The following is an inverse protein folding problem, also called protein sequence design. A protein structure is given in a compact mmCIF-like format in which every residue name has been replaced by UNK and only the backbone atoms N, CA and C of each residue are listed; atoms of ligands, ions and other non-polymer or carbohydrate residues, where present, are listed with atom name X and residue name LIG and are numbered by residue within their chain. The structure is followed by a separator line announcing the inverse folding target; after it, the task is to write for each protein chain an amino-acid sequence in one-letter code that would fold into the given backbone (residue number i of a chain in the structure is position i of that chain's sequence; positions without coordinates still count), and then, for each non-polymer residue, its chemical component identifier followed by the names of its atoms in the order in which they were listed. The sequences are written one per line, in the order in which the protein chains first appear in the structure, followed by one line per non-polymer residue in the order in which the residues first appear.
data_IF_797114043856
#
_entry.id   IF_797114043856
#
_cell.length_a   1.000
_cell.length_b   1.000
_cell.length_c   1.000
_cell.angle_alpha   90.00
_cell.angle_beta   90.00
_cell.angle_gamma   90.00
#
_symmetry.space_group_name_H-M   'P 1'
#
loop_
_entity.id
_entity.type
_entity.pdbx_description
1 polymer ?
#
# COMPACT_ATOMS: atom_id res chain seq x y z
N UNK A 1 -23.47 -17.32 87.54
CA UNK A 1 -22.26 -17.20 86.56
C UNK A 1 -23.23 -17.24 85.26
N UNK A 2 -23.61 -15.82 84.47
CA UNK A 2 -23.56 -16.17 83.39
C UNK A 2 -22.79 -15.58 82.32
N UNK A 3 -22.20 -16.40 81.51
CA UNK A 3 -21.54 -16.05 80.14
C UNK A 3 -22.13 -15.51 79.05
N UNK A 4 -21.26 -14.34 78.84
CA UNK A 4 -21.86 -13.83 77.54
C UNK A 4 -21.96 -14.64 76.09
N UNK A 5 -22.10 -14.71 75.14
CA UNK A 5 -22.18 -15.31 73.96
C UNK A 5 -21.96 -14.03 73.30
N UNK A 6 -20.89 -14.12 72.36
CA UNK A 6 -20.48 -13.47 71.46
C UNK A 6 -20.61 -13.40 69.79
N UNK A 7 -21.94 -12.93 69.44
CA UNK A 7 -22.55 -12.63 68.38
C UNK A 7 -21.30 -12.26 67.08
N UNK A 8 -20.46 -13.01 66.23
CA UNK A 8 -19.57 -12.14 64.94
C UNK A 8 -20.42 -12.08 63.91
N UNK A 9 -20.71 -10.91 63.58
CA UNK A 9 -21.81 -10.07 62.45
C UNK A 9 -20.67 -10.56 61.26
N UNK A 10 -20.51 -11.19 60.15
CA UNK A 10 -19.67 -11.00 59.16
C UNK A 10 -20.40 -10.51 57.71
N UNK A 11 -19.92 -9.32 57.59
CA UNK A 11 -20.22 -8.38 56.67
C UNK A 11 -19.43 -8.52 55.26
N UNK A 12 -20.34 -9.31 54.74
CA UNK A 12 -19.87 -9.57 53.23
C UNK A 12 -19.95 -8.14 52.30
N UNK A 13 -18.73 -8.15 51.73
CA UNK A 13 -18.90 -6.52 51.50
C UNK A 13 -18.55 -7.61 49.76
N UNK A 14 -19.73 -6.98 48.82
CA UNK A 14 -19.83 -7.30 47.51
C UNK A 14 -19.40 -6.02 46.69
N UNK A 15 -18.27 -6.54 46.34
CA UNK A 15 -17.84 -5.64 44.89
C UNK A 15 -18.02 -6.03 43.49
N UNK A 16 -19.16 -4.95 43.13
CA UNK A 16 -19.72 -4.30 42.37
C UNK A 16 -18.23 -4.43 40.99
N UNK A 17 -18.27 -5.19 40.06
CA UNK A 17 -17.62 -4.74 39.22
C UNK A 17 -18.37 -4.12 38.15
N UNK A 18 -17.95 -3.03 37.60
CA UNK A 18 -18.26 -2.29 36.64
C UNK A 18 -17.48 -2.49 35.65
N UNK A 19 -17.90 -3.21 34.33
CA UNK A 19 -17.25 -3.30 33.57
C UNK A 19 -17.17 -2.23 32.75
N UNK A 20 -16.93 -1.37 32.29
CA UNK A 20 -16.69 -0.27 31.44
C UNK A 20 -16.55 -0.93 30.44
N UNK A 21 -17.80 -0.81 29.71
CA UNK A 21 -17.52 -1.09 28.03
C UNK A 21 -16.20 -0.34 27.15
N UNK A 22 -15.27 -0.56 27.12
CA UNK A 22 -14.43 0.43 26.24
C UNK A 22 -15.11 0.17 24.68
N UNK A 23 -15.14 1.92 24.41
CA UNK A 23 -16.02 2.25 23.02
C UNK A 23 -14.72 1.73 22.43
N UNK A 24 -14.92 1.36 20.88
CA UNK A 24 -14.35 0.72 19.91
C UNK A 24 -13.41 2.19 19.29
N UNK A 25 -12.39 2.42 19.54
CA UNK A 25 -11.50 2.87 18.72
C UNK A 25 -12.31 3.74 17.06
N UNK A 26 -12.44 5.22 16.93
CA UNK A 26 -13.06 5.48 16.05
C UNK A 26 -11.83 4.74 14.84
N UNK A 27 -12.95 4.35 13.51
CA UNK A 27 -12.28 3.58 12.83
C UNK A 27 -11.30 4.96 11.41
N UNK A 28 -10.52 4.51 11.03
CA UNK A 28 -9.51 5.81 9.78
C UNK A 28 -10.14 5.75 8.08
N UNK A 29 -10.20 6.84 8.28
CA UNK A 29 -11.36 6.97 6.85
C UNK A 29 -10.33 6.52 5.75
N UNK A 30 -10.75 5.74 4.95
CA UNK A 30 -10.01 5.16 3.26
C UNK A 30 -10.88 6.16 2.66
N UNK A 31 -10.86 6.31 1.71
CA UNK A 31 -11.39 6.61 0.18
C UNK A 31 -10.19 5.82 -1.09
N UNK A 32 -10.99 4.78 -1.62
CA UNK A 32 -10.19 4.43 -2.73
C UNK A 32 -10.90 4.86 -4.11
N UNK A 33 -9.98 5.63 -4.70
CA UNK A 33 -10.02 6.32 -5.43
C UNK A 33 -9.74 5.66 -7.49
N UNK A 34 -11.12 4.98 -8.43
CA UNK A 34 -11.07 4.37 -9.33
C UNK A 34 -11.82 4.77 -10.30
N UNK A 35 -12.32 4.00 -11.23
CA UNK A 35 -13.12 4.36 -12.53
C UNK A 35 -12.88 4.40 -13.24
N UNK A 36 -11.66 4.62 -13.85
CA UNK A 36 -10.38 4.44 -15.40
C UNK A 36 -9.16 3.52 -14.65
N UNK A 37 -9.21 2.53 -15.82
CA UNK A 37 -7.89 1.68 -15.36
C UNK A 37 -7.32 1.08 -16.70
N UNK A 38 -6.18 0.57 -17.10
CA UNK A 38 -6.32 -0.52 -18.30
C UNK A 38 -6.05 -1.98 -17.80
N UNK A 39 -6.09 -2.33 -16.52
CA UNK A 39 -6.74 -3.29 -15.32
C UNK A 39 -8.07 -3.27 -14.98
N UNK A 40 -8.63 -4.79 -14.82
CA UNK A 40 -10.03 -4.96 -14.08
C UNK A 40 -10.38 -4.27 -13.35
N UNK A 41 -10.65 -2.67 -12.64
CA UNK A 41 -10.39 -1.96 -11.62
C UNK A 41 -11.77 -2.47 -10.81
N UNK A 42 -12.79 -3.08 -11.58
CA UNK A 42 -14.19 -3.58 -11.38
C UNK A 42 -14.06 -4.60 -10.25
N UNK A 43 -13.05 -5.22 -11.08
CA UNK A 43 -12.81 -6.84 -10.40
C UNK A 43 -12.00 -6.57 -8.79
N UNK A 44 -10.77 -5.76 -8.95
CA UNK A 44 -9.55 -5.25 -7.67
C UNK A 44 -10.51 -4.74 -6.61
N UNK A 45 -10.96 -3.23 -6.93
CA UNK A 45 -11.76 -2.61 -6.00
C UNK A 45 -12.49 -2.92 -5.29
N UNK A 46 -13.39 -4.02 -5.02
CA UNK A 46 -13.87 -4.42 -3.83
C UNK A 46 -13.11 -5.28 -2.99
N UNK A 47 -11.76 -6.22 -3.87
CA UNK A 47 -10.86 -6.74 -2.98
C UNK A 47 -10.34 -6.08 -2.17
N UNK A 48 -9.05 -4.56 -2.74
CA UNK A 48 -8.80 -3.53 -1.95
C UNK A 48 -9.42 -3.02 -0.56
N UNK A 49 -11.12 -2.87 -1.13
CA UNK A 49 -11.89 -2.89 0.28
C UNK A 49 -12.18 -3.51 1.14
N UNK A 50 -12.59 -5.01 0.19
CA UNK A 50 -12.41 -6.43 1.40
C UNK A 50 -11.70 -6.30 2.38
N UNK A 51 -10.35 -5.97 1.89
CA UNK A 51 -9.36 -6.83 2.52
C UNK A 51 -9.11 -5.37 4.01
N UNK A 52 -9.54 -4.12 3.46
CA UNK A 52 -8.91 -2.94 4.22
C UNK A 52 -9.98 -2.91 5.43
N UNK A 53 -11.53 -3.32 5.10
CA UNK A 53 -12.40 -3.89 6.18
C UNK A 53 -11.71 -4.45 7.16
N UNK A 54 -11.33 -5.55 6.86
CA UNK A 54 -11.33 -7.25 7.77
C UNK A 54 -10.44 -6.68 8.72
N UNK A 55 -9.28 -5.44 8.18
CA UNK A 55 -8.64 -5.34 9.24
C UNK A 55 -9.26 -4.89 10.47
N UNK A 56 -10.64 -4.69 10.38
CA UNK A 56 -11.31 -3.90 11.68
C UNK A 56 -10.98 -2.16 11.66
N UNK A 57 -9.35 -1.76 11.24
CA UNK A 57 -9.26 -0.32 11.19
C UNK A 57 -9.72 0.32 10.37
N UNK A 58 -10.33 0.33 9.38
CA UNK A 58 -10.44 0.87 7.86
C UNK A 58 -12.01 1.25 7.86
N UNK A 59 -12.91 2.48 7.71
CA UNK A 59 -14.34 2.67 6.90
C UNK A 59 -13.67 2.53 5.76
N UNK A 60 -14.09 2.33 4.29
CA UNK A 60 -14.22 2.11 3.62
C UNK A 60 -15.09 3.11 2.26
N UNK A 61 -14.82 4.50 1.73
CA UNK A 61 -15.27 5.28 0.74
C UNK A 61 -15.05 4.49 -0.92
N UNK A 62 -15.16 5.21 -1.76
CA UNK A 62 -15.05 4.28 -2.95
C UNK A 62 -15.83 5.92 -3.75
N UNK A 63 -14.43 6.68 -4.69
CA UNK A 63 -14.98 7.82 -5.69
C UNK A 63 -14.58 7.14 -6.93
N UNK A 64 -15.09 6.85 -7.23
CA UNK A 64 -15.50 6.50 -9.19
C UNK A 64 -15.49 7.30 -9.73
N UNK A 65 -13.85 7.68 -10.82
CA UNK A 65 -14.26 9.04 -11.67
C UNK A 65 -15.44 8.32 -13.11
N UNK A 66 -15.98 9.48 -13.35
CA UNK A 66 -16.56 9.28 -15.39
C UNK A 66 -15.84 8.11 -15.77
N UNK A 67 -16.10 7.56 -16.36
CA UNK A 67 -15.18 6.15 -17.77
C UNK A 67 -14.56 7.02 -18.72
N UNK A 68 -13.73 6.59 -19.11
CA UNK A 68 -12.91 7.24 -20.27
C UNK A 68 -13.54 7.94 -21.92
N UNK A 69 -13.14 9.45 -21.99
CA UNK A 69 -13.79 10.30 -22.47
C UNK A 69 -15.10 11.04 -22.06
N UNK A 70 -15.90 10.88 -20.97
CA UNK A 70 -16.51 11.50 -20.08
C UNK A 70 -15.68 12.88 -19.55
N UNK A 71 -17.06 13.69 -19.39
CA UNK A 71 -16.42 14.87 -18.52
C UNK A 71 -15.27 14.77 -16.88
N UNK A 72 -14.39 15.08 -16.96
CA UNK A 72 -13.90 14.68 -15.59
C UNK A 72 -13.89 15.87 -14.75
N UNK A 73 -14.36 17.12 -15.55
CA UNK A 73 -14.91 18.71 -14.45
C UNK A 73 -15.09 18.74 -12.95
N UNK A 74 -16.08 17.17 -13.12
CA UNK A 74 -17.17 17.08 -11.72
C UNK A 74 -16.47 16.48 -11.18
N UNK A 75 -15.38 15.47 -10.89
CA UNK A 75 -14.55 14.68 -10.43
C UNK A 75 -14.04 15.44 -9.42
N UNK A 76 -14.87 15.62 -8.23
CA UNK A 76 -13.87 16.83 -6.98
C UNK A 76 -13.70 15.53 -5.98
N UNK A 77 -13.02 14.47 -5.59
CA UNK A 77 -13.32 13.91 -4.41
C UNK A 77 -12.93 14.80 -3.07
N UNK A 78 -13.13 15.00 -2.24
CA UNK A 78 -12.88 15.44 -0.72
C UNK A 78 -11.78 14.84 -0.43
N UNK A 79 -10.73 15.04 -0.77
CA UNK A 79 -9.86 14.28 -0.23
C UNK A 79 -9.33 14.60 1.44
N UNK A 80 -9.34 15.77 1.59
CA UNK A 80 -9.05 16.24 3.27
C UNK A 80 -10.37 15.12 4.26
N UNK A 81 -11.17 14.97 3.49
CA UNK A 81 -11.95 13.97 4.82
C UNK A 81 -11.53 13.04 4.92
N UNK A 82 -10.10 12.39 4.84
CA UNK A 82 -9.98 11.30 4.71
C UNK A 82 -8.61 11.03 5.20
N UNK A 83 -8.17 9.94 5.87
CA UNK A 83 -6.97 9.84 6.58
C UNK A 83 -5.64 9.06 5.66
N UNK A 84 -6.48 8.53 4.33
CA UNK A 84 -5.09 7.87 3.60
C UNK A 84 -6.32 8.15 2.11
N UNK A 85 -5.82 7.85 0.97
CA UNK A 85 -6.43 7.81 -0.16
C UNK A 85 -5.37 6.83 -0.98
N UNK A 86 -6.49 5.65 -1.18
CA UNK A 86 -5.89 4.68 -2.40
C UNK A 86 -6.13 4.71 -3.63
N UNK A 87 -4.72 5.05 -4.44
CA UNK A 87 -5.09 4.93 -5.90
C UNK A 87 -5.02 3.49 -6.58
N UNK A 88 -6.25 3.23 -6.75
CA UNK A 88 -6.44 2.40 -8.36
C UNK A 88 -6.72 3.10 -9.43
N UNK A 89 -6.24 4.08 -9.86
CA UNK A 89 -6.66 4.65 -11.19
C UNK A 89 -5.61 4.89 -11.92
N UNK A 90 -5.80 4.66 -13.09
CA UNK A 90 -4.74 4.91 -14.23
C UNK A 90 -5.68 5.03 -15.51
N UNK A 91 -5.50 6.51 -15.50
CA UNK A 91 -6.82 7.01 -16.98
C UNK A 91 -6.70 8.47 -16.48
N UNK A 92 -7.71 9.30 -17.47
CA UNK A 92 -7.69 10.16 -18.16
C UNK A 92 -6.89 11.46 -16.52
N UNK A 93 -6.05 12.81 -17.33
CA UNK A 93 -5.36 13.26 -16.49
C UNK A 93 -7.14 14.18 -15.52
N UNK A 94 -7.00 14.13 -14.44
CA UNK A 94 -8.10 14.89 -13.31
C UNK A 94 -7.85 16.38 -13.62
N UNK A 95 -9.03 17.25 -13.02
CA UNK A 95 -9.15 18.51 -13.81
C UNK A 95 -7.85 19.27 -12.67
N UNK A 96 -7.24 20.75 -12.99
CA UNK A 96 -6.74 21.45 -12.43
C UNK A 96 -7.06 21.63 -10.65
N UNK A 97 -7.86 21.94 -10.38
CA UNK A 97 -8.54 21.87 -8.93
C UNK A 97 -8.88 20.66 -8.81
N UNK A 98 -8.61 19.34 -9.09
CA UNK A 98 -8.94 18.41 -8.33
C UNK A 98 -7.45 17.56 -8.02
N UNK A 99 -6.21 17.64 -8.79
CA UNK A 99 -5.32 18.21 -8.71
C UNK A 99 -4.25 18.78 -7.79
N UNK A 100 -4.62 20.32 -7.99
CA UNK A 100 -4.41 20.81 -6.50
C UNK A 100 -4.68 20.39 -5.39
N UNK A 101 -5.97 20.01 -5.16
CA UNK A 101 -6.34 19.41 -4.10
C UNK A 101 -6.16 18.44 -3.35
N UNK A 102 -5.74 17.50 -4.42
CA UNK A 102 -4.32 16.22 -4.18
C UNK A 102 -3.45 16.46 -3.47
N UNK A 103 -2.73 17.26 -4.35
CA UNK A 103 -1.17 17.84 -4.00
C UNK A 103 -1.74 18.57 -2.40
N UNK A 104 -2.83 19.52 -1.96
CA UNK A 104 -2.82 19.80 -0.79
C UNK A 104 -3.17 19.14 0.23
N UNK A 105 -3.87 18.17 -0.13
CA UNK A 105 -3.88 17.40 0.83
C UNK A 105 -2.58 16.53 1.29
N UNK A 106 -1.91 15.91 0.37
CA UNK A 106 -0.24 15.02 1.02
C UNK A 106 0.37 15.69 1.78
N UNK A 107 0.56 16.76 0.90
CA UNK A 107 1.82 17.92 1.46
C UNK A 107 1.08 18.88 3.05
N UNK A 108 0.05 18.49 2.89
CA UNK A 108 -0.50 18.98 4.78
C UNK A 108 -0.50 17.72 5.32
N UNK A 109 -0.12 16.62 5.49
CA UNK A 109 -0.18 15.55 5.89
C UNK A 109 -1.07 13.76 5.56
N UNK A 110 -1.32 14.21 4.63
CA UNK A 110 -2.49 13.21 4.43
C UNK A 110 -1.43 11.80 3.65
N UNK A 111 -1.79 10.65 4.05
CA UNK A 111 -1.34 9.45 3.50
C UNK A 111 -1.98 9.30 1.86
N UNK A 112 -1.14 8.36 1.14
CA UNK A 112 -1.59 7.75 -0.18
C UNK A 112 -0.83 6.17 -0.20
N UNK A 113 -1.68 5.67 -0.44
CA UNK A 113 -1.07 4.36 -0.74
C UNK A 113 -1.76 4.06 -3.00
N UNK A 114 -0.47 4.03 -3.33
CA UNK A 114 -0.41 3.79 -4.91
C UNK A 114 -0.20 1.83 -5.06
N UNK A 115 -1.51 1.50 -5.86
CA UNK A 115 -1.75 0.52 -5.89
C UNK A 115 -1.60 0.03 -7.58
N UNK A 116 -0.17 -1.20 -8.06
CA UNK A 116 0.09 -1.35 -9.13
C UNK A 116 0.33 -0.09 -10.15
N UNK A 117 -0.77 -0.26 -11.24
CA UNK A 117 -0.92 0.44 -12.61
C UNK A 117 -0.95 1.72 -12.16
N UNK A 118 -1.75 2.23 -10.89
CA UNK A 118 -1.86 3.68 -10.59
C UNK A 118 -0.50 4.37 -10.49
N UNK A 119 0.92 3.74 -10.64
CA UNK A 119 2.12 4.23 -10.98
C UNK A 119 2.04 4.63 -12.13
N UNK A 120 1.17 4.10 -13.36
CA UNK A 120 1.30 4.62 -14.68
C UNK A 120 0.97 5.80 -15.35
N UNK A 121 0.03 6.55 -14.53
CA UNK A 121 -1.10 7.65 -14.04
C UNK A 121 -0.45 8.79 -14.17
N UNK A 122 -0.75 9.79 -14.89
CA UNK A 122 -0.44 11.30 -15.35
C UNK A 122 0.94 11.29 -15.07
N UNK A 123 1.60 11.05 -16.62
CA UNK A 123 2.81 10.99 -16.87
C UNK A 123 3.46 13.00 -16.79
N UNK A 124 2.14 13.60 -17.04
CA UNK A 124 2.78 15.13 -17.38
C UNK A 124 2.38 16.22 -16.20
N UNK A 125 2.12 15.34 -14.82
CA UNK A 125 1.73 15.79 -14.04
C UNK A 125 3.07 15.51 -12.50
N UNK A 126 4.36 16.82 -12.37
CA UNK A 126 5.19 16.40 -11.64
C UNK A 126 5.47 16.00 -10.29
N UNK A 127 4.20 16.95 -9.37
CA UNK A 127 4.35 16.54 -8.33
C UNK A 127 3.74 15.13 -7.95
N UNK A 128 2.94 14.28 -8.92
CA UNK A 128 2.61 13.08 -8.72
C UNK A 128 3.86 12.21 -9.34
N UNK A 129 4.36 12.65 -10.08
CA UNK A 129 6.03 11.65 -10.22
C UNK A 129 6.94 12.00 -9.18
N UNK A 130 6.21 12.80 -8.46
CA UNK A 130 7.61 13.16 -7.09
C UNK A 130 6.99 11.96 -6.13
N UNK A 131 5.81 12.14 -6.15
CA UNK A 131 4.76 11.32 -4.71
C UNK A 131 5.21 9.90 -4.87
N UNK A 132 5.04 9.09 -6.39
CA UNK A 132 5.53 7.80 -6.68
C UNK A 132 6.62 7.60 -6.67
N UNK A 133 7.34 8.39 -7.27
CA UNK A 133 9.44 8.04 -7.28
C UNK A 133 9.76 7.51 -8.81
N UNK A 134 8.44 6.14 -9.03
CA UNK A 134 8.89 4.86 -9.75
C UNK A 134 7.74 4.94 -10.48
N UNK A 135 7.78 5.11 -11.89
CA UNK A 135 6.01 4.81 -12.67
C UNK A 135 6.32 4.35 -14.05
N UNK A 136 5.89 3.84 -14.35
CA UNK A 136 5.67 3.36 -15.95
C UNK A 136 5.57 4.59 -16.93
N UNK A 137 7.42 4.76 -17.56
CA UNK A 137 7.52 6.07 -17.48
C UNK A 137 8.79 5.42 -18.99
N UNK A 138 8.69 5.58 -20.18
CA UNK A 138 10.32 5.84 -21.50
C UNK A 138 11.35 6.01 -20.75
N UNK A 139 12.80 5.52 -20.99
CA UNK A 139 13.95 5.98 -20.30
C UNK A 139 14.37 6.94 -20.76
N UNK A 140 13.86 7.62 -21.41
CA UNK A 140 14.37 9.00 -21.34
C UNK A 140 13.28 9.56 -19.96
N UNK A 141 12.73 9.87 -19.22
CA UNK A 141 11.71 10.14 -18.53
C UNK A 141 12.45 10.72 -16.68
N UNK A 142 13.40 9.88 -16.38
CA UNK A 142 14.02 10.14 -15.24
C UNK A 142 15.08 8.83 -15.26
N UNK A 143 15.61 9.02 -14.07
CA UNK A 143 16.63 7.67 -13.68
C UNK A 143 15.78 6.28 -13.17
N UNK A 144 16.52 5.30 -13.23
CA UNK A 144 15.98 4.28 -12.43
C UNK A 144 16.61 3.89 -11.47
N UNK A 145 15.93 3.15 -10.62
CA UNK A 145 16.43 2.45 -9.33
C UNK A 145 16.37 1.29 -9.50
N UNK A 146 17.13 0.27 -8.59
CA UNK A 146 17.39 -0.60 -8.87
C UNK A 146 18.44 -1.30 -7.49
N UNK A 147 18.77 -2.36 -6.89
CA UNK A 147 18.92 -2.72 -5.73
C UNK A 147 20.20 -3.66 -6.48
N UNK A 148 21.27 -3.72 -6.00
CA UNK A 148 22.30 -5.11 -5.97
C UNK A 148 21.96 -6.07 -4.86
N UNK A 149 22.71 -7.18 -5.52
CA UNK A 149 22.48 -8.23 -4.28
C UNK A 149 22.57 -8.09 -3.10
N UNK A 150 23.68 -7.30 -2.99
CA UNK A 150 23.70 -6.52 -1.31
C UNK A 150 22.43 -5.56 -0.62
N UNK A 151 21.51 -5.35 -1.95
CA UNK A 151 20.31 -4.63 -1.18
C UNK A 151 20.93 -3.02 -1.96
N UNK A 152 22.27 -2.77 -2.02
CA UNK A 152 22.59 -1.32 -2.13
C UNK A 152 21.56 -0.67 -3.13
N UNK A 153 21.21 0.35 -3.56
CA UNK A 153 20.81 1.59 -4.78
C UNK A 153 22.02 1.43 -6.12
N UNK A 154 21.24 1.14 -6.89
CA UNK A 154 22.02 1.35 -7.99
C UNK A 154 20.96 2.26 -8.90
N UNK A 155 21.62 3.53 -8.88
CA UNK A 155 20.65 4.14 -10.35
C UNK A 155 21.52 4.19 -11.46
N UNK A 156 20.83 4.44 -12.87
CA UNK A 156 20.79 4.46 -13.97
C UNK A 156 20.85 5.56 -14.30
N UNK A 157 21.10 6.26 -15.12
CA UNK A 157 20.82 7.66 -15.84
C UNK A 157 19.61 7.96 -16.53
N UNK A 158 18.78 9.05 -16.82
CA UNK A 158 17.95 8.88 -17.98
C UNK A 158 18.59 8.37 -19.37
N UNK A 159 18.03 8.03 -20.30
CA UNK A 159 18.34 7.40 -21.61
C UNK A 159 19.43 6.60 -21.33
N UNK A 160 19.43 5.85 -19.98
CA UNK A 160 20.76 4.43 -20.14
C UNK A 160 19.60 3.32 -20.02
N UNK A 161 19.61 1.99 -20.20
CA UNK A 161 18.90 0.96 -19.92
C UNK A 161 17.37 1.02 -20.76
N UNK A 162 16.86 0.15 -19.97
CA UNK A 162 15.42 -0.16 -20.39
C UNK A 162 14.41 0.80 -19.82
N UNK A 163 13.38 1.55 -20.76
CA UNK A 163 11.81 1.97 -20.11
C UNK A 163 11.04 0.83 -19.50
N UNK A 164 10.34 1.11 -18.65
CA UNK A 164 9.10 0.35 -18.14
C UNK A 164 8.68 -0.40 -18.91
N UNK A 165 8.28 -1.97 -18.60
CA UNK A 165 7.99 -3.22 -18.67
C UNK A 165 7.87 -4.22 -17.61
N UNK A 166 7.47 -5.29 -17.98
CA UNK A 166 7.35 -6.52 -17.35
C UNK A 166 7.28 -7.81 -18.46
N UNK A 167 7.29 -8.97 -18.04
CA UNK A 167 7.70 -9.67 -18.48
C UNK A 167 6.54 -11.00 -18.95
N UNK A 168 6.62 -12.27 -19.34
CA UNK A 168 5.29 -13.05 -18.98
C UNK A 168 4.43 -13.03 -17.43
N UNK A 169 3.60 -13.06 -16.97
CA UNK A 169 2.73 -13.43 -15.83
C UNK A 169 3.25 -14.32 -15.04
N UNK A 170 3.62 -13.94 -13.94
CA UNK A 170 4.82 -15.69 -13.05
C UNK A 170 4.48 -15.60 -11.60
N UNK A 171 4.87 -16.65 -10.89
CA UNK A 171 5.00 -16.35 -9.55
C UNK A 171 6.28 -15.51 -9.21
N UNK A 172 6.46 -15.01 -8.42
CA UNK A 172 8.14 -14.47 -7.85
C UNK A 172 8.23 -14.39 -6.59
N UNK A 173 9.97 -14.28 -5.84
CA UNK A 173 10.13 -14.22 -4.67
C UNK A 173 10.16 -12.66 -4.86
N UNK A 174 9.51 -12.01 -3.68
CA UNK A 174 9.55 -10.99 -3.05
C UNK A 174 10.77 -10.65 -1.94
N UNK A 175 11.76 -10.30 -2.01
CA UNK A 175 13.00 -10.00 -0.61
C UNK A 175 12.24 -8.94 -0.21
N UNK A 176 12.45 -8.77 1.49
CA UNK A 176 12.14 -8.31 2.33
C UNK A 176 13.93 -7.42 2.61
N UNK A 177 14.12 -5.86 1.78
CA UNK A 177 15.31 -5.07 2.16
C UNK A 177 15.32 -4.38 3.42
N UNK A 178 14.23 -4.09 3.85
CA UNK A 178 14.30 -3.30 5.04
C UNK A 178 13.43 -4.00 6.19
N UNK A 179 13.59 -4.76 7.16
CA UNK A 179 13.14 -5.22 7.96
C UNK A 179 12.96 -3.99 9.01
N UNK A 180 12.94 -2.96 9.17
CA UNK A 180 13.15 -1.90 10.44
C UNK A 180 11.75 -1.67 10.22
N UNK A 181 11.77 -1.31 8.75
CA UNK A 181 10.44 -0.07 8.20
C UNK A 181 8.91 -0.69 8.89
N UNK A 182 8.14 0.04 9.47
CA UNK A 182 6.82 -0.79 10.04
C UNK A 182 6.05 -1.75 9.34
N UNK A 183 6.29 -1.41 7.81
CA UNK A 183 4.73 -2.27 7.11
C UNK A 183 5.68 -3.28 7.26
N UNK A 184 6.96 -3.52 7.25
CA UNK A 184 7.83 -4.95 6.63
C UNK A 184 8.41 -5.60 7.91
N UNK A 185 8.25 -4.77 8.69
CA UNK A 185 9.04 -5.17 10.43
C UNK A 185 8.16 -6.56 10.75
N UNK A 186 9.14 -7.58 10.70
CA UNK A 186 8.99 -9.07 11.54
C UNK A 186 8.24 -10.46 10.48
N UNK A 187 8.55 -9.13 9.27
CA UNK A 187 8.01 -10.05 7.87
C UNK A 187 8.94 -11.28 7.92
N UNK A 188 8.68 -12.27 6.88
CA UNK A 188 10.11 -13.11 6.49
C UNK A 188 10.81 -12.49 5.35
N UNK A 189 12.35 -12.98 5.46
CA UNK A 189 13.11 -12.55 4.84
C UNK A 189 12.79 -12.18 2.97
N UNK A 190 11.74 -12.96 2.58
CA UNK A 190 10.85 -13.51 1.08
C UNK A 190 9.81 -14.36 1.47
N UNK A 191 9.34 -13.70 0.44
CA UNK A 191 7.69 -14.72 -0.03
C UNK A 191 8.09 -15.07 -1.02
N UNK A 192 7.02 -16.04 -1.26
CA UNK A 192 6.65 -16.46 -2.86
C UNK A 192 5.56 -15.45 -2.89
N UNK A 193 5.53 -14.64 -4.17
CA UNK A 193 4.15 -13.79 -4.28
C UNK A 193 3.50 -15.00 -5.64
N UNK A 194 2.02 -14.49 -5.37
CA UNK A 194 1.01 -15.56 -6.50
C UNK A 194 1.33 -14.66 -7.69
N UNK A 195 1.18 -15.54 -9.34
CA UNK A 195 0.97 -14.79 -10.16
C UNK A 195 0.66 -13.38 -10.44
N UNK A 196 1.69 -13.08 -11.05
CA UNK A 196 1.70 -11.40 -11.37
C UNK A 196 2.38 -10.92 -12.18
N UNK A 197 2.25 -9.39 -12.55
CA UNK A 197 3.30 -8.95 -13.42
C UNK A 197 4.50 -8.36 -12.78
N UNK A 198 5.78 -8.82 -12.88
CA UNK A 198 6.91 -8.16 -12.65
C UNK A 198 7.39 -6.84 -12.89
N UNK A 199 6.73 -6.14 -12.39
CA UNK A 199 7.56 -4.45 -13.25
C UNK A 199 8.70 -4.27 -13.43
N UNK A 200 9.37 -3.82 -14.22
CA UNK A 200 10.87 -3.87 -14.33
C UNK A 200 11.19 -2.42 -15.48
N UNK A 201 12.24 -1.73 -14.77
CA UNK A 201 12.95 -0.35 -15.47
C UNK A 201 11.72 0.54 -15.61
N UNK A 202 11.42 0.33 -14.25
CA UNK A 202 10.39 1.44 -14.07
C UNK A 202 11.70 3.20 -13.71
N UNK A 203 10.95 4.26 -14.09
CA UNK A 203 11.74 5.45 -14.34
C UNK A 203 10.80 6.52 -13.41
N UNK A 204 11.53 8.09 -12.99
CA UNK A 204 10.82 8.42 -12.16
C UNK A 204 11.95 9.18 -11.76
N UNK A 205 11.68 10.53 -10.97
CA UNK A 205 12.56 10.70 -10.16
C UNK A 205 13.21 10.24 -9.04
N UNK A 206 13.15 9.28 -8.51
CA UNK A 206 13.26 8.64 -7.51
C UNK A 206 13.85 9.24 -5.94
N UNK A 207 13.77 10.13 -6.05
CA UNK A 207 14.25 10.89 -4.68
C UNK A 207 13.74 10.42 -3.46
N UNK A 208 14.36 10.62 -2.39
CA UNK A 208 13.64 10.41 -0.92
C UNK A 208 12.96 8.78 -0.95
N UNK A 209 13.49 7.86 -2.12
CA UNK A 209 12.66 7.12 -1.84
C UNK A 209 13.48 6.02 -1.06
N UNK A 210 12.58 5.06 -0.36
CA UNK A 210 13.03 3.99 0.71
C UNK A 210 12.62 2.80 0.32
N UNK A 211 12.77 1.68 -0.16
CA UNK A 211 12.41 1.00 -0.55
C UNK A 211 12.62 -0.31 0.17
N UNK A 212 11.30 -1.05 -0.07
CA UNK A 212 11.21 -1.91 1.52
C UNK A 212 11.32 -3.39 1.10
N UNK A 213 11.25 -3.98 -0.27
CA UNK A 213 11.49 -4.71 -0.75
C UNK A 213 11.60 -4.53 -2.49
N UNK A 214 11.57 -5.62 -3.04
CA UNK A 214 12.39 -5.96 -4.34
C UNK A 214 12.22 -7.70 -4.60
N UNK A 215 12.12 -7.31 -6.57
CA UNK A 215 11.77 -8.56 -6.52
C UNK A 215 13.28 -8.72 -8.24
N UNK A 216 13.62 -10.28 -7.64
CA UNK A 216 14.51 -10.14 -9.13
C UNK A 216 13.91 -10.48 -10.13
N UNK A 217 14.05 -9.43 -11.62
CA UNK A 217 13.63 -9.53 -12.77
C UNK A 217 14.52 -10.39 -13.43
N UNK A 218 14.03 -11.56 -13.58
CA UNK A 218 15.32 -12.55 -14.61
C UNK A 218 15.05 -12.46 -15.58
N UNK A 219 16.22 -12.38 -15.96
CA UNK A 219 16.37 -12.12 -17.33
C UNK A 219 15.89 -13.47 -18.64
N UNK A 220 15.80 -14.80 -18.21
CA UNK A 220 15.06 -15.73 -19.20
C UNK A 220 13.65 -15.79 -18.72
N UNK A 221 12.58 -14.87 -17.70
CA UNK A 221 11.59 -14.23 -17.91
C UNK A 221 11.17 -12.86 -18.64
N UNK A 222 11.85 -12.41 -19.50
CA UNK A 222 11.90 -11.49 -20.01
C UNK A 222 12.43 -10.19 -19.43
N UNK A 223 13.12 -10.26 -18.23
CA UNK A 223 13.41 -9.38 -17.36
C UNK A 223 14.55 -8.40 -17.36
N UNK A 224 15.39 -7.66 -16.39
CA UNK A 224 16.22 -6.95 -16.99
C UNK A 224 17.41 -7.39 -16.13
N UNK A 225 17.47 -8.68 -15.66
CA UNK A 225 18.38 -9.09 -14.64
C UNK A 225 18.67 -8.35 -13.68
N UNK A 226 17.84 -7.25 -12.86
CA UNK A 226 18.10 -6.99 -11.64
C UNK A 226 17.19 -6.59 -10.68
N UNK A 227 17.65 -6.58 -9.55
CA UNK A 227 16.66 -6.38 -8.93
C UNK A 227 15.63 -5.08 -8.42
N UNK A 228 14.41 -5.48 -8.91
CA UNK A 228 13.32 -3.81 -9.17
C UNK A 228 12.35 -4.11 -7.88
N UNK A 229 12.65 -2.38 -7.56
CA UNK A 229 11.54 -2.09 -6.37
C UNK A 229 10.53 -2.68 -6.50
N UNK A 230 9.35 -3.66 -5.54
CA UNK A 230 8.33 -3.81 -5.33
C UNK A 230 7.34 -3.02 -4.79
N UNK A 231 7.76 -2.89 -3.63
CA UNK A 231 7.30 -2.04 -1.75
C UNK A 231 8.30 -0.75 -2.14
N UNK A 232 7.92 0.62 -1.84
CA UNK A 232 8.84 1.40 -1.48
C UNK A 232 7.56 2.90 -0.35
N UNK A 233 8.71 3.69 0.25
CA UNK A 233 7.58 4.70 0.66
C UNK A 233 8.46 6.07 0.26
N UNK A 234 7.82 6.68 -0.02
CA UNK A 234 8.34 8.11 -0.28
C UNK A 234 7.66 9.96 0.50
N UNK A 235 8.34 10.58 1.58
CA UNK A 235 7.78 11.73 2.07
C UNK A 235 7.12 12.54 1.32
N UNK A 236 6.85 13.63 1.22
CA UNK A 236 5.86 14.18 0.53
C UNK A 236 5.44 15.30 1.25
N UNK A 237 6.12 16.68 1.67
CA UNK A 237 5.59 17.09 2.51
C UNK A 237 5.32 17.15 3.93
N UNK A 238 4.12 17.12 4.35
CA UNK A 238 4.21 16.02 5.63
C UNK A 238 3.44 14.79 5.89
N UNK A 239 2.94 14.74 4.62
CA UNK A 239 2.13 13.29 3.87
C UNK A 239 3.21 11.94 3.53
N UNK A 240 2.22 10.98 3.46
CA UNK A 240 3.18 9.61 3.39
C UNK A 240 2.64 8.79 2.49
N UNK A 241 3.67 8.91 1.75
CA UNK A 241 3.23 7.82 0.19
C UNK A 241 4.41 6.38 0.25
N UNK A 242 2.93 5.03 0.36
CA UNK A 242 3.18 3.88 0.11
C UNK A 242 3.07 3.30 -0.92
N UNK A 243 3.60 2.84 -1.63
CA UNK A 243 3.13 2.10 -3.21
C UNK A 243 3.51 1.43 -3.46
N UNK A 244 2.75 -0.07 -3.68
CA UNK A 244 3.02 -1.27 -4.25
C UNK A 244 2.99 -1.52 -5.46
N UNK A 245 3.89 -2.29 -6.25
CA UNK A 245 3.50 -2.84 -7.94
C UNK A 245 3.05 -4.24 -7.83
N UNK A 246 2.76 -4.37 -6.67
CA UNK A 246 1.73 -5.94 -6.73
C UNK A 246 0.44 -6.08 -7.09
N UNK A 247 -0.05 -6.62 -7.41
CA UNK A 247 -1.54 -6.34 -7.33
C UNK A 247 -2.42 -5.99 -8.88
N UNK A 248 -1.86 -7.05 -10.07
CA UNK A 248 -2.27 -6.90 -11.20
C UNK A 248 -3.51 -7.48 -11.05
N UNK A 249 -3.97 -8.46 -10.54
CA UNK A 249 -4.92 -8.77 -11.12
C UNK A 249 -5.39 -9.70 -9.45
N UNK A 250 -7.08 -9.83 -9.84
CA UNK A 250 -8.04 -10.67 -8.50
C UNK A 250 -6.84 -11.50 -7.62
N UNK A 251 -6.44 -12.61 -8.85
CA UNK A 251 -5.25 -13.35 -8.24
C UNK A 251 -4.33 -13.01 -7.45
N UNK A 252 -3.22 -11.90 -8.06
CA UNK A 252 -2.76 -11.45 -7.06
C UNK A 252 -2.50 -10.81 -5.69
N UNK A 253 -3.81 -10.26 -6.03
CA UNK A 253 -4.19 -9.06 -4.36
C UNK A 253 -4.58 -9.88 -3.53
N UNK A 254 -5.30 -11.64 -3.80
CA UNK A 254 -5.40 -12.29 -2.93
C UNK A 254 -4.21 -13.23 -2.40
N UNK A 255 -2.92 -12.62 -2.90
CA UNK A 255 -1.86 -13.18 -2.20
C UNK A 255 -1.90 -12.41 -0.50
N UNK A 256 -1.37 -13.57 0.73
CA UNK A 256 -1.46 -13.47 1.77
C UNK A 256 -0.28 -12.20 1.62
N UNK A 257 0.28 -12.20 1.52
CA UNK A 257 2.28 -10.78 1.30
C UNK A 257 1.35 -10.09 0.70
N UNK A 258 0.47 -9.52 -0.71
CA UNK A 258 0.21 -8.63 -0.80
C UNK A 258 -0.71 -7.66 0.51
N UNK A 259 -2.01 -8.76 0.47
CA UNK A 259 -2.56 -8.31 1.61
C UNK A 259 -2.10 -7.76 3.53
N UNK A 260 -1.41 -8.55 3.20
CA UNK A 260 -0.50 -8.01 4.41
C UNK A 260 -0.08 -6.48 4.32
N UNK A 261 0.67 -6.05 3.30
CA UNK A 261 1.64 -5.13 3.01
C UNK A 261 0.99 -4.09 2.81
N UNK A 262 -0.68 -4.49 1.59
CA UNK A 262 -1.38 -3.30 1.56
C UNK A 262 -2.09 -2.86 2.88
N UNK A 263 -2.25 -3.74 3.92
CA UNK A 263 -3.22 -2.98 5.34
C UNK A 263 -2.24 -2.51 6.14
N UNK A 264 -1.16 -3.07 6.21
CA UNK A 264 0.18 -2.48 6.89
C UNK A 264 0.74 -0.33 6.42
N UNK A 265 0.41 -0.31 4.94
CA UNK A 265 0.96 0.30 3.83
C UNK A 265 -0.02 1.00 4.20
N UNK A 266 -1.39 1.24 4.22
CA UNK A 266 -2.11 1.84 4.03
C UNK A 266 -2.61 2.38 5.92
N UNK A 267 -2.15 1.84 6.67
CA UNK A 267 -2.12 1.95 8.09
C UNK A 267 -0.74 3.16 8.32
N UNK A 268 0.22 2.59 7.48
CA UNK A 268 1.55 3.33 8.27
C UNK A 268 1.21 4.78 7.04
N UNK A 269 0.99 4.84 5.70
CA UNK A 269 0.00 6.12 5.19
C UNK A 269 -1.03 7.23 6.03
N UNK A 270 -1.79 6.45 6.69
CA UNK A 270 -2.71 7.13 7.52
C UNK A 270 -1.83 7.62 8.47
N UNK A 271 -1.81 7.20 9.53
CA UNK A 271 -1.02 7.29 10.74
C UNK A 271 0.25 8.21 11.28
N UNK A 272 1.63 6.95 10.00
CA UNK A 272 3.08 6.49 10.42
C UNK A 272 3.09 5.83 11.38
N UNK A 273 2.27 4.68 11.77
CA UNK A 273 2.70 3.77 12.58
C UNK A 273 2.12 2.23 12.00
N UNK A 274 2.27 1.65 12.28
CA UNK A 274 1.35 -0.09 12.18
C UNK A 274 1.44 -0.53 13.36
N UNK A 275 -0.10 -1.12 13.76
CA UNK A 275 -0.52 -1.81 15.03
C UNK A 275 -0.65 -3.18 14.70
N UNK A 276 -0.99 -3.59 13.19
CA UNK A 276 -1.61 -4.89 13.41
C UNK A 276 0.34 -5.22 12.85
N UNK A 277 0.54 -6.20 14.15
CA UNK A 277 2.08 -6.27 13.57
C UNK A 277 2.17 -7.85 13.75
N UNK A 278 1.71 -8.57 14.14
CA UNK A 278 1.38 -10.34 13.93
C UNK A 278 1.40 -10.69 12.68
N UNK A 279 2.65 -11.11 12.09
CA UNK A 279 2.65 -11.73 10.97
C UNK A 279 1.40 -12.88 10.51
N UNK A 280 0.57 -13.09 9.94
CA UNK A 280 -0.39 -14.05 9.65
C UNK A 280 -0.27 -15.32 9.56
N UNK A 281 -0.78 -16.57 10.45
CA UNK A 281 -0.34 -17.88 10.15
C UNK A 281 -0.21 -18.55 9.10
N UNK A 282 -0.87 -17.90 7.96
CA UNK A 282 -1.15 -18.09 6.80
C UNK A 282 -0.58 -17.69 5.88
N UNK A 283 1.01 -16.68 6.06
CA UNK A 283 1.77 -16.15 5.34
C UNK A 283 2.54 -16.78 4.29
N UNK A 284 2.52 -16.51 3.07
CA UNK A 284 3.55 -17.27 1.83
C UNK A 284 4.88 -17.74 2.49
N UNK A 285 5.40 -18.90 1.95
CA UNK A 285 7.12 -19.32 2.31
C UNK A 285 7.67 -18.42 1.12
N UNK A 286 9.07 -18.47 1.40
CA UNK A 286 9.38 -18.16 0.34
C UNK A 286 9.45 -19.19 -1.20
N UNK A 287 8.55 -20.14 -0.91
CA UNK A 287 9.00 -21.54 -2.13
C UNK A 287 7.53 -21.67 -2.30
N UNK A 288 6.28 -21.21 -1.05
CA UNK A 288 4.61 -21.45 -1.23
C UNK A 288 3.72 -20.43 -0.97
N UNK A 289 3.13 -20.30 -2.10
CA UNK A 289 2.03 -18.75 -2.55
C UNK A 289 1.01 -19.59 -1.33
N UNK A 290 0.54 -18.41 -0.72
CA UNK A 290 -0.70 -18.52 0.27
C UNK A 290 -2.03 -17.45 0.07
N UNK A 291 -3.15 -17.62 -0.58
CA UNK A 291 -3.94 -17.10 -0.99
C UNK A 291 -5.30 -17.17 -0.15
N UNK A 292 -6.10 -15.79 -0.01
CA UNK A 292 -7.26 -15.76 0.91
C UNK A 292 -8.76 -15.61 -0.47
N UNK A 293 -9.08 -16.83 -0.95
CA UNK A 293 -10.01 -16.21 -1.77
C UNK A 293 -11.37 -15.86 -0.97
#
# INVERSE_FOLDING_TARGET
MFKPSLFLATTTLLLLHSSVASAAAPKLKALIVDGQNNHDWQATTPLLRKHLEATGLFAVDVATSPAKGQDLSSFHPKFADYDVVISNYNGEPWSAATKQAFVDYVAGGGGVVIVHAANNAFPEWPQYNEMIGLGWRGPEFGPRLTLDDAGKPVRTPPGEGPGAGHGPQHAYPVIVRDNEHPITKGLPSAWLHATDELYHGQRGPAANMRVLATAMSASNQGGTGAHEPMLWVIPFGKGRVFTTVLGHSPDAMQCVGFITTLDRGAEWAATGQVTQTAVPADFPTADKISQRK
#
